data_IF_009446183199
#
_entry.id   IF_009446183199
#
_cell.length_a   1.000
_cell.length_b   1.000
_cell.length_c   1.000
_cell.angle_alpha   90.00
_cell.angle_beta   90.00
_cell.angle_gamma   90.00
#
_symmetry.space_group_name_H-M   'P 1'
#
loop_
_entity.id
_entity.type
_entity.pdbx_description
1 polymer ?
#
# COMPACT_ATOMS: atom_id res chain seq x y z
N UNK A 1 -22.10 -48.00 -18.51
CA UNK A 1 -22.21 -46.91 -17.56
C UNK A 1 -21.88 -46.87 -16.35
N UNK A 2 -22.11 -47.89 -15.27
CA UNK A 2 -21.86 -47.88 -14.17
C UNK A 2 -20.07 -47.98 -13.87
N UNK A 3 -19.90 -48.60 -15.10
CA UNK A 3 -17.98 -48.61 -14.65
C UNK A 3 -17.43 -47.30 -15.48
N UNK A 4 -18.24 -46.30 -15.99
CA UNK A 4 -17.46 -44.78 -16.74
C UNK A 4 -17.54 -44.36 -15.35
N UNK A 5 -18.85 -44.03 -14.67
CA UNK A 5 -19.01 -43.41 -13.24
C UNK A 5 -18.47 -43.54 -12.27
N UNK A 6 -17.87 -44.96 -12.13
CA UNK A 6 -16.34 -45.15 -10.90
C UNK A 6 -15.50 -44.21 -11.69
N UNK A 7 -14.89 -44.58 -12.62
CA UNK A 7 -13.59 -44.08 -13.25
C UNK A 7 -13.88 -42.19 -13.40
N UNK A 8 -14.80 -41.44 -13.22
CA UNK A 8 -14.98 -40.02 -12.96
C UNK A 8 -14.60 -39.68 -11.65
N UNK A 9 -15.63 -40.90 -10.67
CA UNK A 9 -15.44 -40.46 -9.08
C UNK A 9 -14.22 -40.92 -8.36
N UNK A 10 -13.65 -41.74 -8.99
CA UNK A 10 -12.21 -41.81 -8.49
C UNK A 10 -11.33 -40.65 -9.04
N UNK A 11 -11.31 -40.30 -10.14
CA UNK A 11 -10.12 -39.36 -10.27
C UNK A 11 -10.58 -37.97 -9.82
N UNK A 12 -12.12 -37.51 -9.50
CA UNK A 12 -11.88 -36.45 -8.13
C UNK A 12 -11.76 -36.76 -7.08
N UNK A 13 -11.96 -37.64 -6.57
CA UNK A 13 -11.67 -38.18 -5.23
C UNK A 13 -9.95 -37.88 -4.85
N UNK A 14 -9.03 -38.69 -6.10
CA UNK A 14 -7.85 -38.63 -6.31
C UNK A 14 -7.36 -36.64 -6.11
N UNK A 15 -7.87 -36.30 -7.38
CA UNK A 15 -7.70 -34.47 -7.50
C UNK A 15 -7.96 -33.99 -5.41
N UNK A 16 -9.15 -34.36 -4.82
CA UNK A 16 -9.14 -33.59 -3.80
C UNK A 16 -8.24 -34.22 -2.31
N UNK A 17 -7.80 -35.78 -2.63
CA UNK A 17 -6.76 -36.06 -1.82
C UNK A 17 -5.24 -36.07 -1.40
N UNK A 18 -5.28 -35.73 -2.82
CA UNK A 18 -3.74 -34.48 -3.27
C UNK A 18 -3.76 -33.75 -2.88
N UNK A 19 -4.85 -32.55 -3.57
CA UNK A 19 -4.50 -31.19 -3.05
C UNK A 19 -4.71 -30.65 -1.23
N UNK A 20 -5.25 -31.72 -0.81
CA UNK A 20 -5.47 -31.61 0.89
C UNK A 20 -4.14 -31.80 1.56
N UNK A 21 -2.47 -32.43 0.57
CA UNK A 21 -1.60 -32.44 1.75
C UNK A 21 -0.66 -31.74 1.01
N UNK A 22 -0.70 -31.40 -0.15
CA UNK A 22 1.11 -31.13 -1.00
C UNK A 22 1.78 -30.18 -0.48
N UNK A 23 1.16 -29.46 0.27
CA UNK A 23 2.47 -28.26 1.01
C UNK A 23 3.01 -28.98 1.81
N UNK A 24 2.57 -30.18 2.54
CA UNK A 24 3.21 -30.74 3.25
C UNK A 24 4.42 -31.45 2.33
N UNK A 25 3.76 -32.02 1.06
CA UNK A 25 4.67 -32.79 0.20
C UNK A 25 5.98 -32.02 -0.38
N UNK A 26 5.78 -30.85 -0.51
CA UNK A 26 6.78 -30.13 -1.25
C UNK A 26 7.47 -29.50 0.30
N UNK A 27 7.65 -29.42 1.90
CA UNK A 27 8.42 -29.95 2.35
C UNK A 27 9.21 -30.82 2.47
N UNK A 28 8.88 -31.70 1.94
CA UNK A 28 9.61 -32.97 1.96
C UNK A 28 9.61 -33.52 0.54
N UNK A 29 10.01 -32.79 -0.91
CA UNK A 29 9.72 -32.99 -2.28
C UNK A 29 10.63 -34.50 -2.83
N UNK A 30 11.90 -34.44 -2.07
CA UNK A 30 12.49 -35.65 -2.54
C UNK A 30 12.71 -36.75 -1.83
N UNK A 31 11.60 -37.08 -0.77
CA UNK A 31 11.67 -38.24 0.29
C UNK A 31 10.93 -39.13 -0.21
N UNK A 32 11.74 -40.08 -0.46
CA UNK A 32 11.04 -41.64 -0.96
C UNK A 32 11.05 -42.61 -0.11
N UNK A 33 11.02 -42.80 0.86
CA UNK A 33 10.57 -43.50 2.08
C UNK A 33 9.46 -43.41 2.80
N UNK A 34 8.55 -42.18 2.67
CA UNK A 34 7.45 -41.92 3.41
C UNK A 34 6.56 -40.79 2.66
N UNK A 35 5.32 -40.14 3.22
CA UNK A 35 4.79 -39.31 2.45
C UNK A 35 5.53 -38.07 3.25
N UNK A 36 6.11 -37.90 4.03
CA UNK A 36 6.78 -36.53 4.63
C UNK A 36 7.91 -36.89 5.36
N UNK A 37 8.80 -36.30 5.76
CA UNK A 37 10.11 -36.61 6.64
C UNK A 37 10.07 -35.05 7.76
N UNK A 38 11.08 -35.05 8.41
CA UNK A 38 11.54 -34.21 9.96
C UNK A 38 10.99 -32.48 9.09
N UNK A 39 11.73 -32.19 7.56
CA UNK A 39 11.75 -30.66 7.25
C UNK A 39 10.19 -30.50 7.19
N UNK A 40 8.78 -31.37 7.18
CA UNK A 40 7.65 -30.95 7.17
C UNK A 40 7.49 -30.37 8.84
N UNK A 41 7.67 -31.06 9.89
CA UNK A 41 7.60 -30.24 10.90
C UNK A 41 8.02 -29.15 11.39
N UNK A 42 9.42 -28.89 10.52
CA UNK A 42 10.01 -27.39 10.25
C UNK A 42 9.20 -26.04 9.89
N UNK A 43 8.81 -26.84 8.83
CA UNK A 43 8.29 -25.71 7.72
C UNK A 43 6.46 -25.44 8.27
N UNK A 44 5.93 -26.69 8.72
CA UNK A 44 4.61 -26.64 8.77
C UNK A 44 4.20 -25.94 10.44
N UNK A 45 3.13 -25.29 10.69
CA UNK A 45 1.94 -25.19 9.92
C UNK A 45 2.62 -24.04 9.01
N UNK A 46 1.75 -23.89 8.05
CA UNK A 46 2.26 -22.62 6.70
C UNK A 46 1.85 -21.26 7.31
N UNK A 47 2.72 -20.51 6.94
CA UNK A 47 2.59 -18.83 7.48
C UNK A 47 1.57 -18.18 7.19
N UNK A 48 1.24 -17.95 5.74
CA UNK A 48 0.50 -17.45 5.33
C UNK A 48 -0.63 -18.31 3.83
N UNK A 49 -1.81 -18.51 3.64
CA UNK A 49 -2.16 -19.24 3.21
C UNK A 49 -3.29 -18.74 1.61
N UNK A 50 -3.05 -18.11 0.87
CA UNK A 50 -4.13 -17.72 -0.43
C UNK A 50 -4.55 -18.33 -1.01
N UNK A 51 -5.68 -17.89 -1.30
CA UNK A 51 -6.74 -18.83 -2.59
C UNK A 51 -7.78 -18.00 -2.56
N UNK A 52 -9.14 -18.52 -3.19
CA UNK A 52 -10.19 -17.94 -3.63
C UNK A 52 -11.13 -18.55 -2.82
N UNK A 53 -11.94 -17.52 -2.31
CA UNK A 53 -13.12 -17.95 -1.56
C UNK A 53 -14.21 -19.16 -2.01
N UNK A 54 -13.93 -19.49 -3.32
CA UNK A 54 -14.68 -20.64 -3.39
C UNK A 54 -14.07 -22.26 -2.98
N UNK A 55 -12.83 -21.85 -2.54
CA UNK A 55 -12.01 -22.86 -1.70
C UNK A 55 -12.26 -23.32 -0.48
N UNK A 56 -12.81 -22.36 -0.16
CA UNK A 56 -13.14 -22.54 1.51
C UNK A 56 -14.32 -24.00 2.34
N UNK A 57 -14.98 -24.48 1.01
CA UNK A 57 -16.26 -25.64 1.65
C UNK A 57 -15.58 -26.93 1.02
N UNK A 58 -14.56 -26.64 0.42
CA UNK A 58 -13.90 -28.63 -0.66
C UNK A 58 -12.62 -28.65 -0.03
N UNK A 59 -11.69 -27.93 -0.48
CA UNK A 59 -10.16 -27.79 -0.77
C UNK A 59 -9.56 -27.31 1.06
N UNK A 60 -10.21 -26.51 1.43
CA UNK A 60 -9.94 -25.86 2.79
C UNK A 60 -10.00 -26.94 4.18
N UNK A 61 -11.30 -27.26 3.91
CA UNK A 61 -12.06 -28.13 5.09
C UNK A 61 -11.43 -29.72 4.79
N UNK A 62 -10.99 -30.45 3.38
CA UNK A 62 -10.39 -31.41 3.40
C UNK A 62 -8.90 -31.22 3.65
N UNK A 63 -8.42 -30.31 3.59
CA UNK A 63 -6.62 -29.80 4.23
C UNK A 63 -6.41 -30.07 5.37
N UNK A 64 -7.55 -28.91 6.07
CA UNK A 64 -7.95 -29.72 7.76
C UNK A 64 -7.86 -30.82 8.36
N UNK A 65 -8.60 -31.24 7.84
CA UNK A 65 -9.46 -32.79 8.18
C UNK A 65 -8.05 -33.59 7.64
N UNK A 66 -7.60 -33.51 6.66
CA UNK A 66 -6.26 -34.08 6.32
C UNK A 66 -4.74 -34.33 7.19
N UNK A 67 -4.58 -32.90 7.29
CA UNK A 67 -3.18 -32.25 8.22
C UNK A 67 -4.02 -33.18 9.87
N UNK A 68 -5.21 -32.97 10.44
CA UNK A 68 -5.82 -33.83 11.63
C UNK A 68 -5.33 -35.18 11.78
N UNK A 69 -5.74 -36.03 9.95
CA UNK A 69 -5.08 -37.39 10.22
C UNK A 69 -3.76 -37.50 9.81
N UNK A 70 -2.81 -36.94 9.59
CA UNK A 70 -1.60 -36.94 9.42
C UNK A 70 -0.53 -36.23 10.67
N UNK A 71 -1.13 -36.14 11.83
CA UNK A 71 -1.02 -35.54 13.38
C UNK A 71 -1.37 -36.92 13.83
N UNK A 72 -2.80 -37.84 14.12
CA UNK A 72 -3.14 -39.43 14.42
C UNK A 72 -2.34 -40.11 14.52
N UNK A 73 -1.62 -40.06 12.85
CA UNK A 73 -0.68 -40.62 12.19
C UNK A 73 0.75 -40.51 12.46
N UNK A 74 1.04 -39.19 13.96
CA UNK A 74 2.10 -39.07 13.59
C UNK A 74 3.16 -38.68 12.54
N UNK A 75 2.60 -38.25 11.67
CA UNK A 75 3.50 -37.71 10.65
C UNK A 75 3.47 -36.06 10.73
N UNK A 76 2.87 -35.50 11.78
CA UNK A 76 2.70 -34.16 11.74
C UNK A 76 2.70 -33.75 13.49
N UNK A 77 3.04 -32.87 13.48
CA UNK A 77 2.99 -32.44 14.87
C UNK A 77 2.12 -30.98 15.14
N UNK A 78 1.28 -30.58 14.16
CA UNK A 78 0.59 -29.40 13.88
C UNK A 78 -0.69 -29.85 13.76
N UNK A 79 -1.41 -28.85 14.57
CA UNK A 79 -3.28 -29.06 14.73
C UNK A 79 -3.93 -28.23 13.28
N UNK A 80 -3.36 -27.12 12.90
CA UNK A 80 -4.16 -26.83 11.59
C UNK A 80 -2.90 -26.67 10.82
N UNK A 81 -3.29 -26.71 9.25
CA UNK A 81 -2.86 -26.86 8.25
C UNK A 81 -1.57 -24.91 7.83
N UNK A 82 -2.43 -24.31 8.34
CA UNK A 82 -1.87 -22.87 7.86
C UNK A 82 -2.37 -22.15 9.11
N UNK A 83 -1.33 -21.14 9.88
CA UNK A 83 -1.23 -19.98 10.31
C UNK A 83 -2.46 -19.02 10.27
N UNK A 84 -2.78 -18.32 9.01
CA UNK A 84 -2.94 -17.48 8.23
C UNK A 84 -3.82 -17.30 6.70
N UNK A 85 -5.13 -16.88 7.16
CA UNK A 85 -5.49 -17.43 5.57
C UNK A 85 -6.06 -16.64 5.31
N UNK A 86 -5.87 -16.22 3.94
CA UNK A 86 -6.23 -14.35 2.88
C UNK A 86 -7.22 -15.29 1.90
N UNK A 87 -8.31 -15.25 2.06
CA UNK A 87 -9.59 -15.71 0.43
C UNK A 87 -9.80 -14.47 -0.11
N UNK A 88 -9.23 -14.55 -1.21
CA UNK A 88 -9.43 -13.79 -2.35
C UNK A 88 -11.11 -13.63 -2.45
N UNK A 89 -11.16 -12.34 -3.40
CA UNK A 89 -12.32 -12.37 -3.43
C UNK A 89 -12.40 -12.24 -5.60
N UNK A 90 -13.43 -12.37 -6.36
CA UNK A 90 -13.43 -12.62 -7.44
C UNK A 90 -13.01 -12.01 -8.54
N UNK A 91 -12.13 -11.46 -9.67
CA UNK A 91 -12.32 -10.72 -10.76
C UNK A 91 -13.14 -11.52 -11.42
N UNK A 92 -13.93 -9.89 -11.84
CA UNK A 92 -15.18 -9.71 -12.27
C UNK A 92 -14.94 -8.99 -14.05
N UNK A 93 -15.80 -9.04 -14.83
CA UNK A 93 -16.10 -8.34 -16.28
C UNK A 93 -17.03 -8.24 -16.31
N UNK A 94 -17.56 -7.12 -16.66
CA UNK A 94 -19.35 -6.79 -17.13
C UNK A 94 -20.17 -7.01 -15.56
N UNK A 95 -19.44 -6.94 -14.21
CA UNK A 95 -20.22 -7.39 -13.59
C UNK A 95 -20.41 -9.23 -12.92
N UNK A 96 -19.50 -9.63 -13.88
CA UNK A 96 -19.69 -11.10 -13.85
C UNK A 96 -18.60 -11.98 -13.94
N UNK A 97 -18.55 -13.04 -12.93
CA UNK A 97 -17.26 -13.83 -13.06
C UNK A 97 -16.82 -14.03 -14.20
N UNK A 98 -14.95 -14.00 -14.38
CA UNK A 98 -14.68 -14.14 -15.55
C UNK A 98 -14.66 -16.10 -15.84
N UNK A 99 -14.68 -16.07 -16.65
CA UNK A 99 -15.08 -17.29 -17.18
C UNK A 99 -14.12 -17.78 -19.40
N UNK A 100 -14.00 -18.96 -19.00
CA UNK A 100 -13.98 -19.22 -20.56
C UNK A 100 -14.79 -19.67 -21.39
N UNK A 101 -16.00 -19.85 -20.79
CA UNK A 101 -16.95 -20.44 -21.47
C UNK A 101 -17.72 -19.66 -21.53
N UNK A 102 -17.85 -18.45 -21.21
CA UNK A 102 -18.20 -16.85 -21.16
C UNK A 102 -17.37 -16.22 -22.33
N UNK A 103 -16.26 -16.38 -22.65
CA UNK A 103 -15.55 -15.37 -23.63
C UNK A 103 -15.16 -14.32 -22.57
N UNK A 104 -15.74 -13.86 -21.58
CA UNK A 104 -15.37 -12.77 -20.87
C UNK A 104 -13.65 -12.77 -19.99
N UNK A 105 -13.06 -13.60 -20.68
CA UNK A 105 -11.64 -13.74 -19.78
C UNK A 105 -10.51 -12.67 -20.66
N UNK A 106 -10.03 -11.98 -19.82
CA UNK A 106 -8.67 -11.17 -20.54
C UNK A 106 -7.58 -11.94 -20.49
N UNK A 107 -6.52 -12.03 -21.68
CA UNK A 107 -5.31 -12.46 -21.99
C UNK A 107 -4.61 -11.69 -21.24
N UNK A 108 -3.82 -12.63 -20.03
CA UNK A 108 -2.87 -11.82 -19.67
C UNK A 108 -1.24 -11.49 -20.08
N UNK A 109 -0.96 -12.62 -21.07
CA UNK A 109 -0.13 -12.08 -22.13
C UNK A 109 -0.08 -10.75 -23.12
N UNK A 110 -1.49 -10.82 -23.46
CA UNK A 110 -1.45 -9.67 -24.61
C UNK A 110 -1.68 -8.18 -23.46
N UNK A 111 -1.91 -8.08 -22.36
CA UNK A 111 -1.99 -7.03 -21.23
C UNK A 111 -0.27 -7.07 -21.03
N UNK A 112 0.42 -7.94 -20.27
CA UNK A 112 1.96 -7.51 -20.70
C UNK A 112 2.38 -7.29 -21.92
N UNK A 113 2.23 -7.38 -23.06
CA UNK A 113 2.80 -7.47 -24.12
C UNK A 113 2.89 -5.68 -24.57
N UNK A 114 1.75 -5.39 -24.15
CA UNK A 114 1.32 -3.81 -24.32
C UNK A 114 2.06 -2.97 -23.26
N UNK A 115 1.65 -3.00 -21.89
CA UNK A 115 1.74 -2.46 -20.91
C UNK A 115 2.68 -2.51 -20.18
N UNK A 116 3.27 -4.29 -19.62
CA UNK A 116 4.51 -4.94 -19.16
C UNK A 116 3.83 -5.43 -17.78
N UNK A 117 4.07 -6.30 -17.47
CA UNK A 117 4.04 -7.22 -15.96
C UNK A 117 3.55 -6.56 -14.88
N UNK A 118 4.51 -5.23 -14.65
CA UNK A 118 4.07 -4.39 -13.59
C UNK A 118 3.07 -3.28 -13.67
N UNK A 119 2.56 -3.43 -14.95
CA UNK A 119 1.56 -2.69 -14.96
C UNK A 119 0.26 -3.15 -14.26
N UNK A 120 0.40 -4.64 -15.08
CA UNK A 120 -1.04 -5.62 -14.67
C UNK A 120 -0.77 -6.23 -13.09
N UNK A 121 0.19 -6.13 -12.52
CA UNK A 121 0.53 -6.10 -10.98
C UNK A 121 -0.10 -5.17 -10.31
N UNK A 122 0.76 -3.59 -10.45
CA UNK A 122 -0.22 -2.37 -9.84
C UNK A 122 -1.58 -2.70 -9.84
N UNK A 123 -1.89 -2.59 -10.83
CA UNK A 123 -3.41 -2.59 -11.14
C UNK A 123 -4.62 -3.61 -10.59
N UNK A 124 -3.65 -4.76 -10.28
CA UNK A 124 -4.59 -5.82 -9.65
C UNK A 124 -4.18 -5.66 -7.64
N UNK A 125 -3.41 -5.08 -7.70
CA UNK A 125 -3.30 -4.55 -6.42
C UNK A 125 -3.47 -3.54 -5.82
N UNK A 126 -3.91 -2.69 -6.56
CA UNK A 126 -4.84 -1.24 -6.22
C UNK A 126 -5.98 -1.14 -6.38
N UNK A 127 -6.56 -1.95 -7.34
CA UNK A 127 -8.26 -2.20 -7.86
C UNK A 127 -8.98 -2.56 -6.99
N UNK A 128 -8.82 -3.04 -6.03
CA UNK A 128 -9.30 -3.66 -4.49
C UNK A 128 -8.91 -4.30 -3.92
N UNK A 129 -8.96 -4.44 -1.98
CA UNK A 129 -8.37 -5.10 -0.79
C UNK A 129 -8.71 -6.59 -1.75
N UNK A 130 -7.51 -7.50 -0.90
CA UNK A 130 -7.86 -8.74 -1.86
C UNK A 130 -8.66 -9.77 -1.50
N UNK A 131 -9.32 -9.24 -0.18
CA UNK A 131 -10.92 -10.29 0.12
C UNK A 131 -11.77 -9.60 -0.51
N UNK A 132 -11.89 -8.58 -1.58
CA UNK A 132 -13.10 -7.70 -1.96
C UNK A 132 -12.94 -8.50 -3.73
N UNK A 133 -14.12 -8.62 -4.80
CA UNK A 133 -14.25 -8.83 -5.64
C UNK A 133 -13.71 -7.06 -6.40
N UNK A 134 -12.38 -7.67 -7.45
CA UNK A 134 -12.31 -6.69 -8.18
C UNK A 134 -13.13 -6.62 -9.54
N UNK A 135 -13.30 -5.30 -10.28
CA UNK A 135 -14.01 -5.31 -11.55
C UNK A 135 -12.82 -5.24 -12.22
N UNK A 136 -12.50 -5.39 -13.31
CA UNK A 136 -11.60 -5.40 -14.77
C UNK A 136 -12.39 -4.14 -15.41
N UNK A 137 -11.11 -3.33 -15.08
CA UNK A 137 -11.08 -2.05 -16.40
C UNK A 137 -10.10 -1.68 -16.83
N UNK A 138 -10.37 -1.40 -18.74
CA UNK A 138 -9.04 -1.31 -18.75
C UNK A 138 -8.50 0.13 -18.70
N UNK A 139 -9.30 0.79 -18.71
CA UNK A 139 -8.82 2.43 -18.26
C UNK A 139 -7.91 2.66 -16.88
N UNK A 140 -8.30 1.48 -15.94
CA UNK A 140 -7.74 1.39 -14.98
C UNK A 140 -6.16 1.19 -14.84
N UNK A 141 -5.80 0.15 -15.87
CA UNK A 141 -5.04 -0.68 -16.40
C UNK A 141 -3.72 0.67 -16.99
N UNK A 142 -4.49 1.79 -18.12
CA UNK A 142 -4.04 2.79 -18.81
C UNK A 142 -3.30 3.35 -17.48
N UNK A 143 -4.63 3.93 -16.34
CA UNK A 143 -3.99 4.70 -15.23
C UNK A 143 -2.98 3.91 -14.10
N UNK A 144 -2.99 3.01 -14.12
CA UNK A 144 -1.21 1.94 -13.38
C UNK A 144 -0.45 1.85 -14.41
N UNK A 145 -0.52 2.39 -15.53
CA UNK A 145 0.62 2.34 -16.45
C UNK A 145 1.30 3.90 -16.56
N UNK A 146 0.42 5.01 -16.49
CA UNK A 146 0.82 6.17 -16.72
C UNK A 146 1.19 6.80 -15.42
N UNK A 147 0.95 6.15 -14.39
CA UNK A 147 1.47 6.62 -13.28
C UNK A 147 2.99 5.67 -13.02
N UNK A 148 3.56 4.37 -13.79
CA UNK A 148 4.51 3.85 -13.79
C UNK A 148 5.61 4.78 -14.51
N UNK A 149 4.92 5.29 -15.86
CA UNK A 149 5.52 5.88 -16.53
C UNK A 149 5.71 7.70 -16.16
N UNK A 150 5.45 8.52 -15.09
CA UNK A 150 5.15 9.41 -14.71
C UNK A 150 6.50 8.91 -13.53
N UNK A 151 6.71 7.98 -12.92
CA UNK A 151 7.58 7.47 -11.72
C UNK A 151 9.13 7.83 -12.35
N UNK A 152 8.75 6.77 -13.90
CA UNK A 152 10.49 7.13 -14.49
C UNK A 152 10.82 8.15 -14.86
N UNK A 153 9.53 9.07 -15.35
CA UNK A 153 10.27 10.36 -15.52
C UNK A 153 10.26 11.06 -14.40
N UNK A 154 10.23 11.37 -13.40
CA UNK A 154 10.83 12.08 -12.29
C UNK A 154 12.46 11.77 -11.73
N UNK A 155 12.16 9.90 -11.82
CA UNK A 155 13.88 10.04 -11.66
C UNK A 155 14.47 10.00 -12.84
N UNK A 156 14.32 10.17 -13.60
CA UNK A 156 14.89 10.35 -15.37
C UNK A 156 15.54 11.97 -14.92
N UNK A 157 14.78 12.84 -14.75
CA UNK A 157 14.61 14.27 -14.52
C UNK A 157 15.81 14.55 -13.31
N UNK A 158 15.49 14.18 -11.92
CA UNK A 158 16.29 13.75 -11.42
C UNK A 158 18.14 13.35 -11.38
N UNK A 159 17.85 12.54 -11.95
CA UNK A 159 19.65 12.31 -12.34
C UNK A 159 19.73 12.99 -13.30
N UNK A 160 19.57 13.87 -14.47
CA UNK A 160 20.04 14.08 -15.07
C UNK A 160 21.21 15.50 -14.67
N UNK A 161 20.98 16.10 -13.41
CA UNK A 161 22.41 16.15 -13.05
C UNK A 161 23.55 15.18 -11.34
N UNK A 162 22.77 14.14 -12.21
CA UNK A 162 23.80 12.93 -11.38
C UNK A 162 22.75 12.87 -10.30
N UNK A 163 22.71 11.45 -9.09
CA UNK A 163 22.41 10.76 -8.60
C UNK A 163 23.36 11.59 -7.22
N UNK A 164 22.63 12.24 -6.01
CA UNK A 164 22.98 12.75 -5.07
C UNK A 164 22.36 11.71 -3.29
N UNK A 165 23.69 11.86 -2.60
CA UNK A 165 23.35 11.70 -1.29
C UNK A 165 21.87 11.73 -0.88
N UNK A 166 20.90 11.04 -0.34
CA UNK A 166 20.06 11.23 0.79
C UNK A 166 19.88 12.41 1.90
N UNK A 167 18.93 12.94 1.72
CA UNK A 167 18.49 13.47 3.26
C UNK A 167 19.11 13.44 4.39
N UNK A 168 20.92 14.06 4.73
CA UNK A 168 20.93 13.58 6.32
C UNK A 168 20.66 14.35 7.40
N UNK A 169 21.30 15.92 6.72
CA UNK A 169 20.85 17.07 8.00
C UNK A 169 20.92 18.40 7.00
N UNK A 170 20.35 19.56 8.05
CA UNK A 170 20.04 20.83 7.36
C UNK A 170 18.99 21.52 7.61
N UNK A 171 19.18 22.74 7.11
CA UNK A 171 18.04 23.59 7.46
C UNK A 171 16.84 23.00 6.17
N UNK A 172 15.61 22.88 6.64
CA UNK A 172 14.60 23.22 5.35
C UNK A 172 13.48 23.90 5.37
N UNK A 173 12.70 24.59 4.35
CA UNK A 173 12.17 25.56 3.82
C UNK A 173 10.67 24.17 4.53
N UNK A 174 9.44 25.15 4.12
CA UNK A 174 8.44 24.51 4.96
C UNK A 174 7.50 23.25 4.23
N UNK A 175 8.13 23.98 2.58
CA UNK A 175 7.53 22.84 1.71
C UNK A 175 8.30 21.30 1.93
N UNK A 176 9.91 21.48 2.09
CA UNK A 176 10.62 20.26 2.29
C UNK A 176 10.33 19.61 3.26
N UNK A 177 10.20 20.47 4.33
CA UNK A 177 9.60 19.64 5.89
C UNK A 177 8.07 19.11 5.94
N UNK A 178 7.77 19.54 4.86
CA UNK A 178 6.09 19.29 4.67
C UNK A 178 6.17 17.71 3.84
N UNK A 179 6.72 17.79 2.43
CA UNK A 179 7.14 16.44 1.73
C UNK A 179 7.82 15.86 2.35
N UNK A 180 9.18 15.53 2.99
CA UNK A 180 9.63 14.93 4.11
C UNK A 180 9.08 14.24 5.23
N UNK A 181 7.46 15.07 5.63
CA UNK A 181 6.54 14.74 6.97
C UNK A 181 5.95 13.47 6.12
N UNK A 182 5.21 14.01 5.22
CA UNK A 182 4.31 12.92 4.43
C UNK A 182 4.97 11.91 3.63
N UNK A 183 6.50 11.98 3.53
CA UNK A 183 7.55 10.83 3.30
C UNK A 183 7.91 9.89 4.24
N UNK A 184 7.55 10.15 5.55
CA UNK A 184 7.80 9.48 6.89
C UNK A 184 6.47 8.92 7.16
N UNK A 185 5.60 9.19 6.90
CA UNK A 185 4.47 8.90 7.23
C UNK A 185 3.74 8.07 6.35
N UNK A 186 3.93 8.47 5.16
CA UNK A 186 3.97 7.01 3.81
C UNK A 186 4.53 5.62 4.43
N UNK A 187 5.57 6.19 4.89
CA UNK A 187 6.63 4.78 5.32
C UNK A 187 5.64 4.08 6.35
N UNK A 188 5.42 4.78 7.66
CA UNK A 188 4.64 4.17 8.85
C UNK A 188 3.58 3.47 8.27
N UNK A 189 2.63 3.84 7.30
CA UNK A 189 1.06 3.34 6.91
C UNK A 189 1.58 2.45 6.05
N UNK A 190 2.58 2.25 5.21
CA UNK A 190 2.57 0.93 4.70
C UNK A 190 3.29 -0.05 4.93
N UNK A 191 4.57 0.42 6.06
CA UNK A 191 4.88 -0.82 6.67
C UNK A 191 3.35 -1.71 7.18
N UNK A 192 2.49 -0.83 8.15
CA UNK A 192 1.50 -1.46 8.61
C UNK A 192 0.53 -2.03 7.67
N UNK A 193 0.01 -1.58 6.34
CA UNK A 193 -0.49 -2.00 5.65
C UNK A 193 0.03 -3.09 4.63
N UNK A 194 1.48 -3.33 4.47
CA UNK A 194 1.79 -4.53 4.21
C UNK A 194 1.86 -5.71 5.24
N UNK A 195 2.20 -5.47 6.30
CA UNK A 195 2.65 -6.67 7.38
C UNK A 195 1.95 -6.77 7.90
N UNK A 196 0.81 -5.99 8.62
CA UNK A 196 -0.76 -6.53 9.46
C UNK A 196 -1.66 -6.13 8.61
N UNK A 197 -1.87 -5.12 7.61
CA UNK A 197 -3.35 -5.14 7.04
C UNK A 197 -3.56 -5.71 6.21
N UNK A 198 -2.43 -6.32 4.97
CA UNK A 198 -2.73 -6.48 4.14
C UNK A 198 -3.74 -5.65 2.92
N UNK A 199 -3.41 -4.78 3.33
CA UNK A 199 -4.45 -3.21 2.23
C UNK A 199 -3.32 -2.64 0.95
N UNK A 200 -2.76 -3.26 -0.08
CA UNK A 200 -2.41 -2.88 -0.93
C UNK A 200 -2.62 -1.77 -1.60
N UNK A 201 -3.95 -1.50 -1.79
CA UNK A 201 -4.58 -0.65 -2.39
C UNK A 201 -4.48 1.06 -1.76
N UNK A 202 -4.68 0.55 -0.62
CA UNK A 202 -4.44 1.73 0.71
C UNK A 202 -3.16 2.28 0.62
N UNK A 203 -1.72 1.15 0.39
CA UNK A 203 -0.32 1.38 0.42
C UNK A 203 -0.09 2.12 -1.04
N UNK A 204 -0.47 1.81 -1.83
CA UNK A 204 -0.48 2.41 -3.17
C UNK A 204 -1.15 3.80 -3.89
N UNK A 205 -2.10 4.06 -2.98
CA UNK A 205 -2.61 5.22 -2.89
C UNK A 205 -1.60 6.33 -2.17
N UNK A 206 -1.33 5.70 -1.11
CA UNK A 206 0.08 6.81 -0.56
C UNK A 206 0.79 7.06 -1.11
N UNK A 207 1.69 6.32 -2.02
CA UNK A 207 2.73 6.61 -3.05
C UNK A 207 2.28 7.20 -3.55
N UNK A 208 1.01 6.67 -4.36
CA UNK A 208 0.36 7.68 -5.94
C UNK A 208 0.37 9.51 -4.88
N UNK A 209 0.07 9.28 -3.84
CA UNK A 209 -0.13 10.88 -2.81
C UNK A 209 1.20 11.56 -2.83
N UNK A 210 2.25 10.82 -2.16
CA UNK A 210 3.21 11.18 -1.87
C UNK A 210 4.35 11.62 -3.09
N UNK A 211 4.26 10.59 -4.55
CA UNK A 211 4.39 11.30 -5.76
C UNK A 211 3.91 12.54 -6.12
N UNK A 212 2.62 12.54 -5.96
CA UNK A 212 1.81 13.97 -6.33
C UNK A 212 2.37 14.84 -5.63
N UNK A 213 2.49 14.79 -4.51
CA UNK A 213 3.35 16.24 -3.65
C UNK A 213 4.59 16.18 -4.00
N UNK A 214 5.57 15.09 -4.47
CA UNK A 214 6.69 15.16 -5.08
C UNK A 214 7.18 16.53 -6.05
N UNK A 215 5.96 15.62 -6.72
CA UNK A 215 5.83 16.58 -8.27
C UNK A 215 5.81 18.39 -8.00
N UNK A 216 5.54 19.04 -7.27
CA UNK A 216 5.29 19.96 -7.04
C UNK A 216 6.05 20.81 -6.19
N UNK A 217 7.11 20.37 -5.68
CA UNK A 217 8.33 20.61 -5.17
C UNK A 217 9.35 21.45 -6.23
N UNK A 218 9.78 22.59 -5.96
CA UNK A 218 10.39 23.38 -6.92
C UNK A 218 11.83 23.51 -6.47
N UNK A 219 13.14 24.14 -7.50
CA UNK A 219 14.26 24.11 -7.01
C UNK A 219 15.19 22.94 -7.49
N UNK A 220 16.37 23.48 -7.49
CA UNK A 220 17.12 22.48 -7.80
C UNK A 220 18.62 22.71 -6.89
N UNK A 221 18.68 22.91 -5.76
CA UNK A 221 19.66 23.28 -4.62
C UNK A 221 19.98 21.92 -4.37
N UNK A 222 20.92 21.88 -3.64
CA UNK A 222 21.69 20.56 -3.17
C UNK A 222 20.89 20.36 -1.87
N UNK A 223 20.08 20.99 -1.20
CA UNK A 223 19.38 20.68 -0.20
C UNK A 223 17.64 20.13 -0.65
N UNK A 224 17.37 20.91 -1.31
CA UNK A 224 16.02 20.09 -2.34
C UNK A 224 16.50 18.44 -2.90
N UNK A 225 17.68 18.59 -3.78
CA UNK A 225 17.92 17.67 -4.17
C UNK A 225 18.16 16.54 -3.55
N UNK A 226 18.77 16.60 -2.25
CA UNK A 226 18.68 15.58 -1.04
C UNK A 226 17.35 15.04 -1.02
N UNK A 227 16.65 16.16 -0.53
CA UNK A 227 15.26 15.48 0.05
C UNK A 227 14.79 14.72 -1.41
N UNK A 228 14.80 15.11 -2.82
CA UNK A 228 14.28 14.52 -4.00
C UNK A 228 14.96 12.83 -3.91
N UNK A 229 15.72 12.88 -3.32
CA UNK A 229 16.68 11.50 -3.16
C UNK A 229 16.45 10.52 -2.59
N UNK A 230 15.81 11.78 -1.90
CA UNK A 230 15.57 10.97 0.01
C UNK A 230 14.12 10.24 -0.37
N UNK A 231 13.29 10.86 -1.03
CA UNK A 231 12.10 10.45 -1.66
C UNK A 231 11.96 9.52 -2.58
N UNK A 232 12.51 9.15 -3.37
CA UNK A 232 12.47 8.79 -4.80
C UNK A 232 13.12 7.34 -4.52
N UNK A 233 14.16 7.21 -3.83
CA UNK A 233 14.80 6.32 -3.11
C UNK A 233 13.70 5.07 -2.48
N UNK A 234 12.77 5.81 -1.53
CA UNK A 234 11.79 5.31 -0.08
C UNK A 234 10.69 4.99 -1.18
N UNK A 235 10.49 5.49 -2.51
CA UNK A 235 9.01 5.30 -3.14
C UNK A 235 9.46 4.03 -3.98
N UNK A 236 10.66 3.79 -4.46
CA UNK A 236 11.37 2.68 -5.22
C UNK A 236 11.24 1.27 -4.44
N UNK A 237 11.77 1.94 -2.98
CA UNK A 237 11.71 0.24 -2.16
C UNK A 237 10.04 -0.03 -1.43
N UNK A 238 9.27 1.01 -1.65
CA UNK A 238 8.28 1.02 -1.01
C UNK A 238 7.08 0.32 -2.15
N UNK A 239 7.20 0.45 -3.56
CA UNK A 239 6.84 -0.05 -4.40
C UNK A 239 7.53 -1.58 -4.93
N UNK A 240 8.42 -1.94 -4.76
CA UNK A 240 9.61 -3.18 -4.99
C UNK A 240 9.13 -4.08 -4.82
N UNK A 241 8.01 -4.49 -3.86
CA UNK A 241 7.10 -5.97 -3.83
C UNK A 241 5.86 -5.84 -4.73
N UNK A 242 5.56 -4.85 -5.17
CA UNK A 242 4.40 -5.41 -6.34
C UNK A 242 4.81 -4.93 -7.41
N UNK A 243 6.23 -3.84 -7.77
CA UNK A 243 6.51 -3.24 -9.30
C UNK A 243 7.96 -3.78 -9.05
N UNK A 244 8.00 -5.24 -9.13
CA UNK A 244 9.37 -5.15 -8.90
C UNK A 244 10.74 -4.87 -9.95
N UNK A 245 10.04 -5.12 -11.30
CA UNK A 245 10.93 -4.97 -12.47
C UNK A 245 11.63 -3.38 -12.67
N UNK A 246 10.29 -2.80 -12.47
CA UNK A 246 10.62 -1.30 -12.74
C UNK A 246 11.46 -1.00 -11.51
N UNK A 247 11.18 -0.83 -9.85
CA UNK A 247 11.95 -0.58 -9.03
C UNK A 247 13.12 -1.35 -9.18
N UNK A 248 13.67 -2.32 -9.93
CA UNK A 248 15.32 -2.41 -9.38
C UNK A 248 15.70 -1.98 -10.75
N UNK A 249 15.11 -1.43 -11.85
CA UNK A 249 15.86 -0.43 -12.96
C UNK A 249 15.98 1.05 -12.32
N UNK A 250 14.46 1.40 -12.00
CA UNK A 250 14.93 2.52 -11.10
C UNK A 250 16.32 2.57 -9.72
N UNK A 251 16.00 2.44 -9.47
CA UNK A 251 17.24 1.59 -8.41
C UNK A 251 18.59 1.31 -8.45
N UNK A 252 18.87 0.87 -9.61
CA UNK A 252 19.95 0.60 -10.14
C UNK A 252 20.84 1.80 -10.52
N UNK A 253 19.73 3.08 -10.72
CA UNK A 253 20.27 4.30 -11.40
C UNK A 253 20.14 4.91 -10.28
N UNK A 254 19.27 5.09 -9.22
CA UNK A 254 19.73 5.81 -7.73
C UNK A 254 20.83 5.52 -7.07
N UNK A 255 20.85 4.47 -6.84
CA UNK A 255 22.24 3.49 -6.22
C UNK A 255 22.94 2.60 -6.73
N UNK A 256 23.70 3.40 -7.45
CA UNK A 256 24.70 2.34 -8.50
C UNK A 256 25.15 1.26 -7.45
N UNK A 257 25.66 0.21 -8.20
CA UNK A 257 26.05 -1.11 -7.60
C UNK A 257 25.55 -1.29 -6.59
N UNK A 258 24.19 -1.19 -6.12
CA UNK A 258 23.44 -1.71 -5.21
C UNK A 258 22.24 -2.61 -5.83
N UNK A 259 21.76 -3.87 -5.19
CA UNK A 259 20.54 -4.54 -5.94
C UNK A 259 19.82 -4.45 -4.58
N UNK A 260 18.36 -4.09 -5.36
CA UNK A 260 17.36 -3.22 -4.38
C UNK A 260 16.54 -4.51 -3.18
N UNK A 261 17.31 -5.99 -3.76
CA UNK A 261 16.38 -7.12 -2.95
C UNK A 261 17.61 -7.04 -1.21
N UNK A 262 18.82 -6.51 -1.54
CA UNK A 262 19.86 -6.76 -0.61
C UNK A 262 19.59 -4.91 0.15
N UNK A 263 18.38 -4.18 -0.07
CA UNK A 263 18.36 -3.12 0.69
C UNK A 263 17.22 -3.32 1.74
N UNK A 264 17.52 -2.56 2.63
CA UNK A 264 16.58 -2.59 3.75
C UNK A 264 15.73 -1.98 3.70
N UNK A 265 14.28 -2.78 4.59
CA UNK A 265 13.13 -1.90 4.24
C UNK A 265 13.08 -0.81 5.26
N UNK A 266 12.66 0.34 4.37
CA UNK A 266 12.80 1.89 4.94
C UNK A 266 12.44 2.33 6.28
N UNK A 267 12.47 2.83 7.21
CA UNK A 267 12.25 3.17 8.53
C UNK A 267 11.98 4.93 8.71
N UNK A 268 10.65 4.74 9.42
CA UNK A 268 10.11 5.76 9.37
C UNK A 268 11.04 7.40 10.31
N UNK A 269 11.61 8.19 10.23
CA UNK A 269 11.93 9.36 10.84
C UNK A 269 10.96 9.98 12.12
N UNK A 270 10.66 9.36 12.56
CA UNK A 270 9.53 10.37 13.95
C UNK A 270 10.22 11.26 14.06
N UNK A 271 11.10 12.21 14.17
CA UNK A 271 11.44 13.51 14.36
C UNK A 271 10.75 14.42 13.12
N UNK A 272 10.63 13.71 11.76
CA UNK A 272 10.60 14.37 10.00
C UNK A 272 8.70 14.40 10.20
N UNK A 273 8.04 13.23 11.07
CA UNK A 273 6.74 13.54 10.99
C UNK A 273 6.00 14.60 12.63
N UNK A 274 7.07 15.22 13.35
CA UNK A 274 6.84 16.46 14.38
C UNK A 274 6.03 17.34 13.48
N UNK A 275 4.97 17.48 13.83
CA UNK A 275 4.22 18.96 13.25
C UNK A 275 4.47 20.43 14.47
N UNK A 276 4.95 20.72 13.75
CA UNK A 276 5.15 22.05 15.08
C UNK A 276 4.03 22.98 14.69
N UNK A 277 3.75 23.10 13.77
CA UNK A 277 2.33 23.55 13.30
C UNK A 277 1.37 23.30 12.56
N UNK A 278 0.13 23.83 12.93
CA UNK A 278 -1.10 23.64 12.59
C UNK A 278 -2.06 24.64 11.84
N UNK A 279 -2.32 24.20 10.68
CA UNK A 279 -3.57 25.06 9.98
C UNK A 279 -4.68 24.82 10.53
N UNK A 280 -5.70 26.16 11.30
CA UNK A 280 -6.62 26.19 11.31
C UNK A 280 -7.53 27.19 10.73
N UNK A 281 -8.43 26.14 10.36
CA UNK A 281 -9.37 27.49 9.78
C UNK A 281 -10.57 28.00 10.25
N UNK A 282 -10.32 29.39 9.98
CA UNK A 282 -11.01 30.60 10.58
C UNK A 282 -12.50 30.60 9.99
N UNK A 283 -13.47 30.97 10.54
CA UNK A 283 -14.74 30.78 10.53
C UNK A 283 -15.18 32.48 11.28
N UNK A 284 -16.25 33.33 10.45
CA UNK A 284 -17.29 34.30 11.22
C UNK A 284 -18.14 34.19 10.94
N UNK A 285 -19.25 33.89 12.07
CA UNK A 285 -20.20 33.52 11.99
C UNK A 285 -20.86 32.51 11.72
N UNK A 286 -19.60 31.41 11.64
CA UNK A 286 -19.72 29.81 11.23
C UNK A 286 -19.44 30.04 9.84
N UNK A 287 -19.45 31.02 9.34
CA UNK A 287 -18.85 30.79 7.40
C UNK A 287 -17.48 31.02 7.62
N UNK A 288 -17.18 29.99 6.67
CA UNK A 288 -15.51 29.94 6.29
C UNK A 288 -15.12 31.22 5.75
N UNK A 289 -14.14 31.74 6.38
CA UNK A 289 -13.37 33.12 5.60
C UNK A 289 -11.76 32.75 5.08
N UNK A 290 -11.28 31.84 5.55
CA UNK A 290 -9.83 32.04 5.63
C UNK A 290 -8.96 30.81 6.56
N UNK A 291 -7.74 30.12 6.83
CA UNK A 291 -6.86 30.11 7.44
C UNK A 291 -5.91 30.51 7.71
N UNK A 292 -5.33 30.20 8.79
CA UNK A 292 -3.95 30.45 9.83
C UNK A 292 -3.12 29.20 10.33
N UNK A 293 -1.63 29.32 9.89
CA UNK A 293 -0.82 28.80 10.66
C UNK A 293 -0.36 28.75 11.84
N UNK A 294 -0.32 28.03 12.97
CA UNK A 294 -0.26 28.51 14.25
C UNK A 294 0.47 27.50 15.01
N UNK A 295 1.75 27.56 15.60
CA UNK A 295 2.59 26.93 16.30
C UNK A 295 1.44 25.63 17.37
N UNK A 296 1.98 24.48 16.94
CA UNK A 296 0.61 23.55 17.96
C UNK A 296 1.01 24.19 19.32
N UNK A 297 2.13 24.47 20.00
CA UNK A 297 2.35 24.95 21.10
C UNK A 297 1.79 26.44 21.53
N UNK A 298 1.19 26.75 20.37
CA UNK A 298 0.61 28.47 20.71
C UNK A 298 -0.85 28.67 21.95
N UNK A 299 -0.55 29.38 23.01
CA UNK A 299 -1.87 29.39 24.00
C UNK A 299 -2.99 29.68 23.48
N UNK A 300 -3.83 29.48 23.76
CA UNK A 300 -5.10 29.79 22.93
C UNK A 300 -5.43 31.37 23.03
N UNK A 301 -5.14 31.82 24.10
CA UNK A 301 -5.32 33.70 23.62
C UNK A 301 -4.45 34.40 22.58
N UNK A 302 -3.48 33.81 22.07
CA UNK A 302 -2.64 34.09 21.04
C UNK A 302 -3.31 33.22 19.70
N UNK A 303 -3.48 32.31 19.63
CA UNK A 303 -4.13 31.70 18.47
C UNK A 303 -5.56 32.88 18.46
N UNK A 304 -6.09 33.23 19.20
CA UNK A 304 -7.44 34.40 18.96
C UNK A 304 -6.65 35.76 18.72
N UNK A 305 -5.97 35.70 19.46
CA UNK A 305 -5.17 37.48 18.58
C UNK A 305 -4.90 37.39 17.61
N UNK A 306 -4.54 36.22 17.44
CA UNK A 306 -3.70 35.69 15.62
C UNK A 306 -4.61 35.90 14.65
N UNK A 307 -6.00 35.06 15.35
CA UNK A 307 -6.97 34.95 13.99
C UNK A 307 -7.98 36.76 13.64
N UNK A 308 -8.16 37.41 14.56
CA UNK A 308 -8.45 38.49 14.94
C UNK A 308 -8.03 39.50 13.91
N UNK A 309 -6.79 39.79 14.47
CA UNK A 309 -5.94 40.12 12.98
C UNK A 309 -5.42 40.31 11.72
N UNK A 310 -6.06 38.67 11.10
CA UNK A 310 -6.04 38.69 9.84
C UNK A 310 -6.64 39.67 8.86
N UNK A 311 -6.55 40.15 7.28
CA UNK A 311 -7.14 41.10 7.10
C UNK A 311 -8.70 40.62 6.56
N UNK A 312 -8.70 39.36 6.38
CA UNK A 312 -10.14 38.67 5.66
C UNK A 312 -10.82 38.47 6.64
N UNK A 313 -10.57 38.65 8.38
CA UNK A 313 -11.56 38.95 9.61
C UNK A 313 -12.07 40.33 9.85
N UNK A 314 -11.02 41.47 9.93
CA UNK A 314 -10.90 42.55 10.00
C UNK A 314 -11.71 43.40 9.51
N UNK A 315 -11.94 43.00 7.78
CA UNK A 315 -13.04 43.20 7.35
C UNK A 315 -14.46 43.25 7.55
N UNK A 316 -14.61 42.00 8.39
CA UNK A 316 -16.16 41.99 9.56
C UNK A 316 -16.25 43.19 10.39
N UNK A 317 -14.66 43.98 10.98
CA UNK A 317 -14.83 44.67 11.99
C UNK A 317 -15.19 45.90 11.72
N UNK A 318 -14.82 46.30 10.19
CA UNK A 318 -15.28 47.91 10.19
C UNK A 318 -15.95 48.43 9.93
N UNK A 319 -17.22 47.98 10.06
CA UNK A 319 -18.51 48.42 9.49
C UNK A 319 -19.45 48.86 11.88
N UNK A 320 -18.11 49.03 12.17
CA UNK A 320 -18.37 48.81 13.65
C UNK A 320 -18.69 47.64 14.67
N UNK A 321 -18.62 46.46 14.11
CA UNK A 321 -19.14 45.09 14.58
C UNK A 321 -18.00 45.09 15.30
N UNK A 322 -18.32 44.34 16.12
CA UNK A 322 -17.15 44.05 17.82
C UNK A 322 -17.08 42.60 18.13
N UNK A 323 -15.96 41.73 18.12
CA UNK A 323 -16.10 40.67 18.65
C UNK A 323 -16.99 40.32 20.12
N UNK A 324 -17.78 39.20 19.99
CA UNK A 324 -19.01 38.91 21.10
C UNK A 324 -17.88 37.78 21.79
N UNK A 325 -17.66 36.72 20.78
CA UNK A 325 -16.54 35.62 21.34
C UNK A 325 -16.32 35.22 20.47
N UNK A 326 -14.94 34.16 20.85
CA UNK A 326 -14.25 33.47 20.39
C UNK A 326 -14.09 32.11 20.59
N UNK A 327 -14.36 31.24 19.84
CA UNK A 327 -14.53 29.73 19.78
C UNK A 327 -12.80 28.90 19.02
N UNK A 328 -12.37 28.50 19.84
CA UNK A 328 -11.23 27.82 19.19
C UNK A 328 -11.39 26.50 19.38
N UNK A 329 -11.48 25.64 18.35
CA UNK A 329 -11.52 24.06 18.76
C UNK A 329 -10.04 23.72 17.99
N UNK A 330 -9.32 22.85 19.29
CA UNK A 330 -7.87 22.53 18.84
C UNK A 330 -7.76 21.88 17.54
N UNK A 331 -6.57 22.37 17.27
CA UNK A 331 -6.34 21.57 15.68
C UNK A 331 -7.47 21.13 14.81
N UNK A 332 -8.42 22.07 15.07
CA UNK A 332 -9.57 22.51 13.83
C UNK A 332 -9.61 23.48 12.94
N UNK A 333 -10.55 24.42 13.94
CA UNK A 333 -10.98 26.09 13.73
C UNK A 333 -11.26 26.77 14.65
N UNK A 334 -11.03 27.68 14.34
CA UNK A 334 -11.24 29.14 15.09
C UNK A 334 -12.89 29.92 14.92
N UNK A 335 -13.59 29.88 15.34
CA UNK A 335 -14.87 30.66 14.63
C UNK A 335 -14.81 31.98 15.84
N UNK A 336 -15.16 32.81 14.78
CA UNK A 336 -15.20 34.30 15.46
C UNK A 336 -16.66 34.64 15.33
N UNK A 337 -17.09 34.84 16.37
CA UNK A 337 -18.79 35.56 16.44
C UNK A 337 -18.62 36.89 16.72
N UNK A 338 -19.42 37.56 15.64
CA UNK A 338 -18.98 39.28 15.34
C UNK A 338 -20.97 39.92 15.22
N UNK A 339 -20.82 40.43 15.75
CA UNK A 339 -22.34 41.84 16.03
C UNK A 339 -22.19 42.81 16.90
#
# INVERSE_FOLDING_TARGET
DLVRSRGLGDVYKRQFFESSWYFARYASFDCHTGMVDKRANYWLPVDQYIGGIEHAILHLLYARFFNKLMRDAGLLKNDEPFTKLLTQGMVLKEGTKMSKSKGNTVDPQALIDTYGADTARLFMMFAAPPEQSLEWADSGVEGAHRFLRRLWTFVATHLENGAVEGYKSGELNTELKTLRRQLHQTIEKITDDYGRRQTFNTAIAAVMELVNAYGKVEGDDAVTRSVRQEVLENVTLLLSPIVPHICQALWAELRKNSVIEDATWPSADKSAMVQDEVELVVQVNGKLRGSITVAKTMAKEAIEQHAVRQPFVQKFLEDGATVRKIIVVPNKLVNIVVG
#
